data_IF_842392861870
#
_entry.id   IF_842392861870
#
_cell.length_a   1.000
_cell.length_b   1.000
_cell.length_c   1.000
_cell.angle_alpha   90.00
_cell.angle_beta   90.00
_cell.angle_gamma   90.00
#
_symmetry.space_group_name_H-M   'P 1'
#
loop_
_entity.id
_entity.type
_entity.pdbx_description
1 polymer ?
#
# COMPACT_ATOMS: atom_id res chain seq x y z
N UNK A 1 6.78 31.19 -16.69
CA UNK A 1 6.37 30.36 -15.42
C UNK A 1 7.62 28.95 -15.51
N UNK A 2 8.07 29.08 -14.25
CA UNK A 2 8.81 27.78 -14.44
C UNK A 2 8.60 27.10 -13.45
N UNK A 3 8.07 25.18 -13.92
CA UNK A 3 7.52 24.55 -13.07
C UNK A 3 8.12 24.48 -11.39
N UNK A 4 9.35 24.58 -10.84
CA UNK A 4 9.57 25.10 -9.90
C UNK A 4 8.93 26.38 -9.30
N UNK A 5 8.62 27.66 -9.79
CA UNK A 5 7.54 28.97 -8.95
C UNK A 5 6.29 27.83 -8.85
N UNK A 6 6.26 27.63 -9.95
CA UNK A 6 4.36 26.66 -10.22
C UNK A 6 4.44 25.94 -8.77
N UNK A 7 5.41 25.11 -8.59
CA UNK A 7 5.23 24.08 -7.41
C UNK A 7 5.35 24.86 -6.09
N UNK A 8 6.36 25.92 -6.08
CA UNK A 8 5.92 26.52 -4.84
C UNK A 8 4.53 27.10 -4.82
N UNK A 9 3.97 27.82 -5.55
CA UNK A 9 3.04 28.27 -5.47
C UNK A 9 1.65 27.45 -4.86
N UNK A 10 2.04 26.21 -5.96
CA UNK A 10 1.11 24.85 -5.09
C UNK A 10 1.22 24.65 -4.09
N UNK A 11 2.54 24.46 -3.80
CA UNK A 11 2.86 23.85 -2.21
C UNK A 11 2.32 25.39 -0.83
N UNK A 12 2.48 26.12 -0.94
CA UNK A 12 1.98 27.40 -0.72
C UNK A 12 0.66 27.50 -0.63
N UNK A 13 -0.27 27.00 -0.99
CA UNK A 13 -1.41 26.66 -0.93
C UNK A 13 -2.24 25.51 -0.05
N UNK A 14 -1.01 24.55 0.18
CA UNK A 14 -1.46 23.44 1.02
C UNK A 14 -1.68 23.68 2.61
N UNK A 15 -2.51 22.83 3.30
CA UNK A 15 -2.68 22.78 4.71
C UNK A 15 -1.11 22.64 5.43
N UNK A 16 -0.56 22.92 6.63
CA UNK A 16 0.60 23.25 6.75
C UNK A 16 1.49 21.43 7.19
N UNK A 17 0.60 20.97 7.55
CA UNK A 17 0.99 19.53 8.12
C UNK A 17 1.21 18.65 6.34
N UNK A 18 0.69 18.63 5.92
CA UNK A 18 0.88 18.59 4.22
C UNK A 18 2.11 19.39 4.01
N UNK A 19 2.09 20.66 3.53
CA UNK A 19 3.15 21.29 3.32
C UNK A 19 4.31 20.82 3.70
N UNK A 20 4.29 20.57 5.07
CA UNK A 20 5.60 20.00 6.03
C UNK A 20 6.27 19.08 5.20
N UNK A 21 5.80 17.58 4.86
CA UNK A 21 5.43 16.91 4.16
C UNK A 21 6.35 16.52 3.32
N UNK A 22 5.70 17.50 2.32
CA UNK A 22 5.55 17.84 0.63
C UNK A 22 7.33 18.36 0.69
N UNK A 23 7.38 19.26 1.70
CA UNK A 23 8.86 19.91 1.67
C UNK A 23 10.00 19.54 2.21
N UNK A 24 9.90 18.01 2.90
CA UNK A 24 10.59 17.10 3.44
C UNK A 24 11.96 16.51 2.91
N UNK A 25 11.57 17.16 0.88
CA UNK A 25 12.98 17.05 -0.25
C UNK A 25 12.03 17.99 -1.18
N UNK A 26 12.54 18.90 -1.43
CA UNK A 26 12.20 19.92 -1.99
C UNK A 26 11.86 19.26 -3.36
N UNK A 27 10.31 19.49 -3.99
CA UNK A 27 10.37 19.39 -5.05
C UNK A 27 10.68 19.75 -6.34
N UNK A 28 10.97 19.60 -7.52
CA UNK A 28 11.89 20.46 -8.71
C UNK A 28 10.39 20.70 -9.46
N UNK A 29 9.45 19.88 -9.59
CA UNK A 29 8.21 20.53 -10.19
C UNK A 29 6.67 20.10 -10.02
N UNK A 30 6.09 20.92 -10.40
CA UNK A 30 4.73 20.76 -9.97
C UNK A 30 3.90 19.34 -9.89
N UNK A 31 3.97 18.55 -10.85
CA UNK A 31 4.26 17.11 -10.62
C UNK A 31 4.59 16.69 -9.74
N UNK A 32 5.72 16.45 -9.56
CA UNK A 32 6.39 16.42 -8.18
C UNK A 32 5.56 16.48 -6.92
N UNK A 33 5.42 17.79 -6.91
CA UNK A 33 4.59 18.06 -6.00
C UNK A 33 3.25 17.90 -5.53
N UNK A 34 2.27 17.69 -6.43
CA UNK A 34 1.23 17.14 -6.47
C UNK A 34 1.34 15.36 -6.54
N UNK A 35 1.91 14.80 -6.66
CA UNK A 35 2.12 13.40 -6.55
C UNK A 35 2.63 13.00 -4.75
N UNK A 36 3.16 13.88 -4.48
CA UNK A 36 3.83 13.90 -2.80
C UNK A 36 2.87 14.21 -1.93
N UNK A 37 2.24 15.57 -2.12
CA UNK A 37 1.09 15.92 -1.67
C UNK A 37 -0.01 14.80 -1.56
N UNK A 38 -0.38 14.16 -2.45
CA UNK A 38 -1.22 12.92 -2.65
C UNK A 38 -0.83 11.72 -1.54
N UNK A 39 0.30 11.34 -1.45
CA UNK A 39 0.84 10.26 -0.62
C UNK A 39 0.86 11.09 0.51
N UNK A 40 1.36 12.31 0.97
CA UNK A 40 1.50 12.68 2.21
C UNK A 40 -0.25 13.17 3.08
N UNK A 41 -1.14 13.32 2.37
CA UNK A 41 -2.49 13.54 2.65
C UNK A 41 -2.85 11.89 3.34
N UNK A 42 -2.94 11.11 2.56
CA UNK A 42 -3.38 9.69 2.47
C UNK A 42 -2.24 8.96 3.57
N UNK A 43 -0.63 9.42 4.23
CA UNK A 43 0.03 9.26 5.33
C UNK A 43 -0.32 9.77 6.43
N UNK A 44 -0.72 10.80 6.23
CA UNK A 44 -1.58 11.72 7.67
C UNK A 44 -2.80 11.18 8.13
N UNK A 45 -3.50 10.93 7.49
CA UNK A 45 -4.97 10.25 7.82
C UNK A 45 -4.50 8.31 8.71
N UNK A 46 -3.78 7.91 7.65
CA UNK A 46 -3.32 6.52 8.15
C UNK A 46 -2.54 7.00 9.52
N UNK A 47 -1.62 8.08 9.56
CA UNK A 47 -0.98 8.16 11.01
C UNK A 47 -2.07 8.93 12.07
N UNK A 48 -3.08 9.64 11.41
CA UNK A 48 -4.00 10.01 12.79
C UNK A 48 -4.80 8.80 12.98
N UNK A 49 -4.98 8.02 12.26
CA UNK A 49 -5.50 6.40 12.36
C UNK A 49 -4.65 5.25 12.79
N UNK A 50 -3.28 5.78 13.32
CA UNK A 50 -2.57 4.83 13.70
C UNK A 50 -2.18 5.66 15.41
N UNK A 51 -2.74 6.93 15.73
CA UNK A 51 -2.01 7.28 16.37
C UNK A 51 -4.03 7.36 17.21
N UNK A 52 -4.93 7.09 17.17
CA UNK A 52 -5.50 6.25 17.44
C UNK A 52 -5.64 4.73 17.93
N UNK A 53 -4.76 5.15 18.91
CA UNK A 53 -4.75 4.01 20.02
C UNK A 53 -5.61 4.38 20.72
N UNK A 54 -6.58 3.17 21.29
CA UNK A 54 -8.29 3.61 21.90
C UNK A 54 -7.44 4.04 23.35
N UNK A 55 -7.74 5.60 24.03
CA UNK A 55 -7.82 6.27 25.04
C UNK A 55 -8.11 5.14 26.08
N UNK A 56 -8.32 3.99 25.85
CA UNK A 56 -8.58 2.72 27.11
C UNK A 56 -7.37 1.96 26.92
N UNK A 57 -6.65 2.37 25.84
CA UNK A 57 -5.13 1.46 26.29
C UNK A 57 -3.66 2.37 26.97
N UNK A 58 -4.57 3.69 26.94
CA UNK A 58 -3.12 4.70 27.31
C UNK A 58 -3.08 5.29 29.11
N UNK A 59 -4.19 4.19 29.94
CA UNK A 59 -4.24 4.13 31.08
C UNK A 59 -4.18 2.82 31.99
N UNK A 60 -2.70 2.81 31.89
CA UNK A 60 -2.16 1.75 32.60
C UNK A 60 -0.89 1.56 32.98
N UNK A 61 -0.28 2.63 34.00
CA UNK A 61 1.23 2.62 34.72
C UNK A 61 1.06 1.26 35.43
N UNK A 62 1.21 0.04 35.02
CA UNK A 62 0.89 -1.12 35.36
C UNK A 62 0.11 -1.96 35.30
N UNK A 63 0.17 -2.67 33.80
CA UNK A 63 -0.54 -3.75 33.23
C UNK A 63 -0.36 -5.27 34.44
N UNK A 64 -0.61 -4.96 35.78
CA UNK A 64 -0.48 -6.64 35.96
C UNK A 64 -1.66 -7.61 35.00
N UNK A 65 -1.20 -7.63 33.93
CA UNK A 65 -2.20 -8.61 33.03
C UNK A 65 -1.87 -10.28 33.97
N UNK A 66 -2.46 -10.25 34.35
CA UNK A 66 -2.39 -12.06 34.59
C UNK A 66 -1.95 -12.58 33.41
N UNK A 67 -0.80 -13.87 33.60
CA UNK A 67 -0.55 -14.23 32.61
C UNK A 67 -1.05 -15.12 32.03
N UNK A 68 -1.52 -15.09 30.70
CA UNK A 68 -2.29 -15.99 29.99
C UNK A 68 -2.59 -17.78 30.49
N UNK A 69 -3.94 -18.19 30.46
CA UNK A 69 -4.17 -19.26 31.25
C UNK A 69 -3.23 -20.11 30.55
N UNK A 70 -2.47 -21.08 31.58
CA UNK A 70 -1.52 -21.53 30.75
C UNK A 70 -2.26 -23.15 30.22
N UNK A 71 -2.20 -23.22 29.29
CA UNK A 71 -2.72 -24.58 28.44
C UNK A 71 -1.51 -25.88 28.97
N UNK A 72 -1.93 -26.63 29.74
CA UNK A 72 -1.02 -27.74 29.76
C UNK A 72 -1.10 -28.76 28.62
N UNK A 73 -0.44 -28.75 27.65
CA UNK A 73 -0.33 -29.48 26.22
C UNK A 73 0.24 -31.12 27.08
N UNK A 74 -0.20 -31.09 27.88
CA UNK A 74 0.26 -32.88 28.00
C UNK A 74 -0.13 -33.63 26.95
N UNK A 75 0.92 -34.13 26.11
CA UNK A 75 0.62 -35.05 25.47
C UNK A 75 0.20 -35.25 24.08
N UNK A 76 0.79 -35.20 23.12
CA UNK A 76 1.48 -36.19 22.23
C UNK A 76 1.47 -35.51 20.72
N UNK A 77 2.43 -35.75 20.01
CA UNK A 77 3.07 -35.24 18.95
C UNK A 77 2.16 -35.77 17.77
N UNK A 78 1.41 -36.00 17.36
CA UNK A 78 0.55 -36.18 15.55
C UNK A 78 0.61 -35.43 14.92
N UNK A 79 2.39 -34.76 14.10
CA UNK A 79 2.40 -34.07 12.71
C UNK A 79 1.07 -34.79 11.70
N UNK A 80 -0.15 -33.87 11.67
CA UNK A 80 -0.89 -34.12 10.35
C UNK A 80 -0.02 -33.21 9.70
N UNK A 81 0.53 -33.96 8.60
CA UNK A 81 1.25 -33.32 7.22
C UNK A 81 0.66 -33.38 6.40
N UNK A 82 -0.55 -32.12 6.36
CA UNK A 82 -1.33 -31.95 4.96
C UNK A 82 -0.33 -31.63 3.78
N UNK A 83 -0.77 -32.08 2.74
CA UNK A 83 0.24 -32.86 1.31
C UNK A 83 -0.82 -31.77 1.09
N UNK A 84 -0.21 -30.87 0.44
CA UNK A 84 -1.39 -29.62 -0.55
C UNK A 84 -0.64 -30.01 -2.01
N UNK A 85 -1.12 -31.09 -2.50
CA UNK A 85 -1.63 -31.36 -3.88
C UNK A 85 -1.53 -29.79 -4.94
N UNK A 86 -0.66 -29.14 -5.37
CA UNK A 86 -0.15 -28.48 -6.22
C UNK A 86 -1.09 -28.95 -7.61
N UNK A 87 -1.99 -28.48 -8.19
CA UNK A 87 -3.27 -28.95 -9.21
C UNK A 87 -2.29 -27.81 -10.03
N UNK A 88 -1.04 -28.46 -10.82
CA UNK A 88 -0.71 -27.72 -11.97
C UNK A 88 -1.72 -27.37 -13.47
N UNK A 89 -2.50 -26.37 -13.18
CA UNK A 89 -3.20 -26.01 -14.33
C UNK A 89 -2.50 -25.76 -15.47
N UNK A 90 -2.34 -26.34 -16.35
CA UNK A 90 -1.57 -26.79 -17.86
C UNK A 90 -2.74 -25.54 -18.61
N UNK A 91 -2.49 -24.46 -18.82
CA UNK A 91 -3.32 -23.52 -19.67
C UNK A 91 -2.66 -23.32 -20.97
N UNK A 92 -2.84 -24.86 -21.77
CA UNK A 92 -2.82 -24.90 -22.93
C UNK A 92 -2.45 -23.71 -24.18
N UNK A 93 -1.18 -23.52 -24.29
CA UNK A 93 -1.25 -22.06 -25.73
C UNK A 93 -1.03 -23.09 -26.67
N UNK A 94 -2.12 -22.41 -27.58
CA UNK A 94 -1.84 -22.32 -28.98
C UNK A 94 -1.37 -21.44 -29.85
N UNK A 95 -0.29 -21.05 -30.39
CA UNK A 95 0.06 -20.34 -31.60
C UNK A 95 -1.15 -19.86 -32.03
N UNK A 96 -0.63 -18.13 -32.47
CA UNK A 96 -1.27 -17.13 -33.58
C UNK A 96 -1.52 -17.81 -34.87
N UNK A 97 -2.69 -18.18 -35.36
CA UNK A 97 -2.99 -18.35 -36.93
C UNK A 97 -3.29 -16.80 -37.14
N UNK A 98 -2.05 -16.01 -38.23
CA UNK A 98 -2.64 -15.02 -38.99
C UNK A 98 -3.97 -15.44 -39.50
N UNK A 99 -4.68 -14.23 -39.86
CA UNK A 99 -5.64 -14.42 -41.18
C UNK A 99 -5.43 -14.23 -42.28
N UNK A 100 -5.74 -14.87 -43.37
CA UNK A 100 -5.08 -14.84 -44.60
C UNK A 100 -5.65 -13.00 -45.30
N UNK A 101 -4.53 -12.81 -45.88
CA UNK A 101 -4.65 -11.07 -46.43
C UNK A 101 -6.05 -11.52 -47.44
N UNK A 102 -6.68 -10.76 -47.51
CA UNK A 102 -8.08 -10.29 -48.73
C UNK A 102 -7.27 -8.95 -49.55
N UNK A 103 -6.72 -9.72 -50.78
CA UNK A 103 -6.40 -8.69 -51.50
C UNK A 103 -7.36 -8.31 -52.46
N UNK A 104 -8.22 -7.14 -52.48
CA UNK A 104 -9.28 -6.25 -53.21
C UNK A 104 -9.16 -5.53 -53.95
N UNK A 105 -8.42 -5.84 -55.07
CA UNK A 105 -8.27 -5.11 -56.17
C UNK A 105 -9.74 -4.78 -56.81
N UNK A 106 -9.83 -3.60 -56.59
CA UNK A 106 -11.25 -2.85 -57.30
C UNK A 106 -10.40 -1.47 -58.40
N UNK A 107 -10.63 -1.91 -59.67
CA UNK A 107 -10.97 -1.55 -60.83
C UNK A 107 -10.63 0.37 -61.04
#
# INVERSE_FOLDING_TARGET
MSDEAQADQFINGLNPDVFTLVNTGRPNTFADALNRAKGAEAGLLRQRRAQFVPEAAKAAENPQIPPPPRFDAGSSSVKRKISLKEKENNSNVPVPVAPPVQENSNN
#
